data_IF_766239294888
#
_entry.id   IF_766239294888
#
_cell.length_a   1.000
_cell.length_b   1.000
_cell.length_c   1.000
_cell.angle_alpha   90.00
_cell.angle_beta   90.00
_cell.angle_gamma   90.00
#
_symmetry.space_group_name_H-M   'P 1'
#
loop_
_entity.id
_entity.type
_entity.pdbx_description
1 polymer ?
#
# COMPACT_ATOMS: atom_id res chain seq x y z
N UNK A 1 55.23 -21.30 9.91
CA UNK A 1 55.14 -20.10 8.69
C UNK A 1 53.57 -19.81 8.72
N UNK A 2 53.17 -18.69 8.66
CA UNK A 2 52.12 -17.93 8.97
C UNK A 2 51.74 -17.07 7.30
N UNK A 3 50.88 -17.83 6.96
CA UNK A 3 50.20 -16.59 6.24
C UNK A 3 48.33 -16.87 6.12
N UNK A 4 47.40 -16.19 7.10
CA UNK A 4 46.96 -14.98 6.99
C UNK A 4 46.67 -14.26 6.21
N UNK A 5 45.66 -14.39 5.32
CA UNK A 5 44.45 -14.41 4.59
C UNK A 5 43.52 -15.51 4.03
N UNK A 6 42.09 -15.58 4.53
CA UNK A 6 41.40 -14.88 4.04
C UNK A 6 39.98 -14.12 5.14
N UNK A 7 39.99 -12.97 5.81
CA UNK A 7 38.87 -12.87 6.33
C UNK A 7 37.74 -12.22 5.44
N UNK A 8 36.46 -12.33 5.46
CA UNK A 8 35.32 -11.64 5.58
C UNK A 8 35.29 -11.25 3.82
N UNK A 9 33.69 -12.28 3.70
CA UNK A 9 32.77 -12.00 2.47
C UNK A 9 30.97 -12.69 3.40
N UNK A 10 31.19 -12.19 4.32
CA UNK A 10 29.41 -12.45 4.75
C UNK A 10 28.82 -11.00 4.84
N UNK A 11 27.89 -10.79 4.65
CA UNK A 11 26.88 -9.72 4.40
C UNK A 11 26.84 -9.09 3.03
N UNK A 12 25.75 -9.42 2.08
CA UNK A 12 24.56 -8.63 2.04
C UNK A 12 23.42 -9.18 0.64
N UNK A 13 22.61 -9.62 1.26
CA UNK A 13 21.68 -9.79 0.43
C UNK A 13 20.30 -9.86 1.01
N UNK A 14 19.95 -9.00 1.39
CA UNK A 14 18.78 -8.23 1.88
C UNK A 14 17.91 -8.42 0.96
N UNK A 15 17.62 -8.97 -0.26
CA UNK A 15 16.63 -8.83 -1.18
C UNK A 15 15.03 -8.02 -0.47
N UNK A 16 14.86 -6.91 -0.81
CA UNK A 16 13.84 -6.00 -0.45
C UNK A 16 12.85 -6.97 -1.04
N UNK A 17 12.17 -7.04 -0.73
CA UNK A 17 10.80 -7.82 -0.64
C UNK A 17 9.88 -6.95 -0.65
N UNK A 18 9.81 -6.34 -1.76
CA UNK A 18 8.80 -4.43 -1.59
C UNK A 18 7.16 -5.68 -1.42
N UNK A 19 7.03 -5.19 -0.36
CA UNK A 19 5.07 -5.30 0.03
C UNK A 19 4.61 -4.66 -1.28
N UNK A 20 4.61 -5.27 -2.22
CA UNK A 20 2.97 -4.96 -3.28
C UNK A 20 2.34 -5.55 -2.46
N UNK A 21 1.63 -4.69 -1.43
CA UNK A 21 0.29 -5.20 -0.73
C UNK A 21 -0.63 -5.88 -1.46
N UNK A 22 -0.86 -7.38 -1.80
CA UNK A 22 -1.71 -7.90 -2.17
C UNK A 22 -3.18 -7.55 -2.42
N UNK A 23 -3.73 -6.78 -3.69
CA UNK A 23 -4.42 -6.20 -4.20
C UNK A 23 -5.74 -7.12 -3.62
N UNK A 24 -6.73 -6.62 -3.01
CA UNK A 24 -7.55 -7.68 -2.46
C UNK A 24 -8.30 -8.59 -4.23
N UNK A 25 -8.70 -9.69 -4.13
CA UNK A 25 -9.13 -10.06 -4.94
C UNK A 25 -10.47 -9.76 -5.53
N UNK A 26 -10.39 -9.83 -6.83
CA UNK A 26 -11.46 -9.21 -7.37
C UNK A 26 -13.12 -9.70 -7.03
N UNK A 27 -14.11 -9.10 -7.09
CA UNK A 27 -15.20 -9.68 -6.35
C UNK A 27 -16.17 -10.00 -8.19
N UNK A 28 -15.87 -11.13 -8.52
CA UNK A 28 -16.43 -11.89 -9.53
C UNK A 28 -15.84 -11.37 -10.65
N UNK A 29 -15.44 -12.35 -11.58
CA UNK A 29 -14.94 -12.20 -13.02
C UNK A 29 -15.73 -12.91 -13.97
N UNK A 30 -15.70 -12.46 -15.22
CA UNK A 30 -16.63 -12.89 -15.74
C UNK A 30 -15.99 -14.30 -16.20
N UNK A 31 -16.35 -15.26 -16.85
CA UNK A 31 -15.98 -16.94 -17.14
C UNK A 31 -16.12 -16.60 -18.83
N UNK A 32 -15.25 -16.28 -19.25
CA UNK A 32 -14.95 -15.70 -20.66
C UNK A 32 -13.91 -15.32 -20.71
N UNK A 33 -12.96 -15.86 -21.70
CA UNK A 33 -11.27 -15.92 -22.31
C UNK A 33 -11.70 -14.64 -23.03
N UNK A 34 -10.48 -13.73 -23.05
CA UNK A 34 -10.07 -12.35 -23.59
C UNK A 34 -8.45 -12.45 -23.69
N UNK A 35 -8.27 -11.87 -24.78
CA UNK A 35 -6.67 -11.36 -25.45
C UNK A 35 -6.31 -10.77 -24.67
N UNK A 36 -5.11 -10.49 -24.42
CA UNK A 36 -4.62 -9.34 -23.89
C UNK A 36 -4.67 -8.05 -24.03
N UNK A 37 -4.88 -7.44 -24.95
CA UNK A 37 -5.36 -6.55 -25.29
C UNK A 37 -7.02 -6.15 -25.37
N UNK A 38 -7.67 -7.12 -24.68
CA UNK A 38 -9.28 -6.79 -24.97
C UNK A 38 -9.47 -5.78 -23.89
N UNK A 39 -10.41 -4.62 -24.42
CA UNK A 39 -11.06 -3.77 -23.29
C UNK A 39 -12.18 -3.92 -22.65
N UNK A 40 -11.91 -4.23 -21.31
CA UNK A 40 -13.19 -4.69 -20.96
C UNK A 40 -14.70 -3.44 -21.13
N UNK A 41 -15.69 -3.91 -20.23
CA UNK A 41 -16.58 -3.03 -20.21
C UNK A 41 -16.34 -1.91 -18.84
N UNK A 42 -17.13 -0.96 -19.08
CA UNK A 42 -16.92 0.11 -18.28
C UNK A 42 -16.68 -0.49 -16.39
N UNK A 43 -15.89 0.37 -15.44
CA UNK A 43 -15.82 -0.35 -14.53
C UNK A 43 -15.02 -1.64 -14.00
N UNK A 44 -14.49 -2.27 -15.32
CA UNK A 44 -14.02 -3.80 -15.04
C UNK A 44 -12.60 -3.83 -15.42
N UNK A 45 -11.73 -4.56 -15.26
CA UNK A 45 -10.28 -4.67 -15.46
C UNK A 45 -10.14 -5.47 -15.72
N UNK A 46 -8.85 -6.21 -17.11
CA UNK A 46 -8.47 -7.31 -17.24
C UNK A 46 -7.40 -7.59 -16.86
N UNK A 47 -7.57 -8.54 -16.18
CA UNK A 47 -6.73 -9.21 -15.40
C UNK A 47 -6.03 -10.60 -15.92
N UNK A 48 -4.54 -11.32 -16.18
CA UNK A 48 -3.54 -12.10 -16.23
C UNK A 48 -3.99 -12.88 -16.21
N UNK A 49 -4.10 -14.68 -16.82
CA UNK A 49 -3.78 -15.95 -16.30
C UNK A 49 -2.95 -16.14 -15.01
N UNK A 50 -3.38 -16.99 -14.13
CA UNK A 50 -2.54 -16.97 -12.48
C UNK A 50 -1.56 -18.39 -13.23
N UNK A 51 -1.92 -19.17 -14.26
CA UNK A 51 -0.68 -20.23 -14.95
C UNK A 51 -0.07 -19.92 -15.98
N UNK A 52 0.04 -18.29 -16.52
CA UNK A 52 0.86 -18.11 -17.80
C UNK A 52 0.34 -18.46 -19.10
N UNK A 53 -0.63 -18.94 -18.83
CA UNK A 53 -1.91 -18.89 -20.31
C UNK A 53 -2.02 -17.24 -20.98
N UNK A 54 -2.77 -17.29 -22.19
CA UNK A 54 -3.05 -16.47 -22.95
C UNK A 54 -4.45 -16.33 -22.49
N UNK A 55 -4.92 -16.40 -22.02
CA UNK A 55 -6.30 -16.08 -21.44
C UNK A 55 -6.49 -15.17 -20.33
N UNK A 56 -7.26 -14.11 -20.58
CA UNK A 56 -7.32 -12.99 -19.44
C UNK A 56 -8.37 -12.85 -19.29
N UNK A 57 -9.42 -12.23 -17.98
CA UNK A 57 -10.38 -12.13 -17.68
C UNK A 57 -10.76 -10.97 -17.19
N UNK A 58 -12.10 -10.29 -17.42
CA UNK A 58 -12.34 -9.28 -17.07
C UNK A 58 -13.26 -9.15 -15.71
N UNK A 59 -12.47 -8.74 -14.56
CA UNK A 59 -12.55 -8.76 -13.35
C UNK A 59 -13.57 -7.85 -12.74
N UNK A 60 -14.28 -7.28 -11.98
CA UNK A 60 -14.75 -6.33 -11.12
C UNK A 60 -14.03 -5.75 -10.24
N UNK A 61 -12.75 -4.59 -9.76
CA UNK A 61 -12.09 -4.22 -8.86
C UNK A 61 -12.91 -4.32 -7.65
N UNK A 62 -12.36 -4.98 -6.38
CA UNK A 62 -13.07 -4.22 -4.83
C UNK A 62 -12.93 -3.18 -5.05
N UNK A 63 -14.29 -3.00 -4.25
CA UNK A 63 -14.50 -1.46 -3.83
C UNK A 63 -12.98 -0.61 -3.39
N UNK A 64 -12.43 0.29 -3.33
CA UNK A 64 -11.82 0.79 -2.55
C UNK A 64 -12.28 1.24 -1.26
N UNK A 65 -11.78 0.32 -0.02
CA UNK A 65 -12.45 1.06 0.89
C UNK A 65 -12.34 2.07 1.41
N UNK A 66 -13.09 2.62 2.09
CA UNK A 66 -12.79 4.56 2.19
C UNK A 66 -11.66 4.68 3.22
N UNK A 67 -10.76 4.85 2.56
CA UNK A 67 -9.60 5.25 3.64
C UNK A 67 -10.21 6.05 5.03
N UNK A 68 -9.51 5.84 6.04
CA UNK A 68 -9.41 6.56 7.19
C UNK A 68 -9.62 8.13 7.44
N UNK A 69 -10.77 8.98 7.14
CA UNK A 69 -10.63 10.52 7.24
C UNK A 69 -10.65 10.48 8.21
N UNK A 70 -9.19 11.50 8.53
CA UNK A 70 -8.32 12.21 9.12
C UNK A 70 -9.55 13.54 9.53
N UNK A 71 -9.73 13.46 10.70
CA UNK A 71 -10.75 15.01 11.96
C UNK A 71 -10.00 15.31 12.89
N UNK A 72 -9.59 16.63 12.58
CA UNK A 72 -8.80 16.97 13.87
C UNK A 72 -9.81 18.09 14.52
N UNK A 73 -9.06 18.63 15.73
CA UNK A 73 -9.76 19.63 16.87
C UNK A 73 -9.57 20.58 16.40
N UNK A 74 -10.74 21.64 16.16
CA UNK A 74 -10.77 23.05 15.50
C UNK A 74 -10.13 24.03 16.47
N UNK A 75 -9.40 23.42 17.65
CA UNK A 75 -9.11 23.86 18.71
C UNK A 75 -7.66 24.34 18.46
N UNK A 76 -6.75 25.37 17.96
CA UNK A 76 -5.67 26.00 18.36
C UNK A 76 -4.60 25.80 19.44
N UNK A 77 -3.67 24.96 19.15
CA UNK A 77 -2.71 24.09 20.55
C UNK A 77 -1.07 24.79 20.44
N UNK A 78 -0.79 25.15 21.62
CA UNK A 78 0.27 25.53 21.57
C UNK A 78 1.75 24.93 21.55
N UNK A 79 2.80 25.10 20.85
CA UNK A 79 3.77 23.96 20.71
C UNK A 79 3.93 23.29 21.78
N UNK A 80 4.71 22.14 21.41
CA UNK A 80 4.91 21.22 22.64
C UNK A 80 3.83 20.16 23.88
N UNK A 81 2.45 20.54 23.40
CA UNK A 81 1.19 19.82 23.95
C UNK A 81 1.05 18.56 23.84
N UNK A 82 0.53 17.71 24.15
CA UNK A 82 0.35 16.41 24.07
C UNK A 82 -0.43 16.22 23.45
N UNK A 83 -1.64 15.19 22.28
CA UNK A 83 -2.75 14.67 22.49
C UNK A 83 -3.52 13.70 23.59
N UNK A 84 -3.77 14.24 24.11
CA UNK A 84 -4.72 13.02 25.44
C UNK A 84 -4.84 12.09 24.87
N UNK A 85 -4.52 11.06 23.82
CA UNK A 85 -4.30 9.85 23.06
C UNK A 85 -2.62 9.65 23.08
N UNK A 86 -1.93 10.41 23.58
CA UNK A 86 -0.07 10.34 23.33
C UNK A 86 0.03 10.17 21.74
N UNK A 87 -0.99 10.91 21.03
CA UNK A 87 -0.49 11.04 19.51
C UNK A 87 0.41 12.90 19.47
N UNK A 88 1.34 12.43 17.95
CA UNK A 88 2.18 13.45 17.62
C UNK A 88 1.03 14.89 17.27
N UNK A 89 1.39 15.98 18.16
CA UNK A 89 0.44 17.29 16.84
C UNK A 89 0.94 17.41 15.68
N UNK A 90 -0.27 17.87 14.75
CA UNK A 90 0.11 18.48 13.47
C UNK A 90 -0.32 19.59 13.03
N UNK A 91 0.15 20.44 12.15
CA UNK A 91 0.03 21.75 12.28
C UNK A 91 1.70 22.41 12.22
N UNK A 92 1.38 23.76 12.51
CA UNK A 92 2.51 24.50 12.12
C UNK A 92 2.63 26.46 11.91
N UNK A 93 3.19 27.41 12.27
CA UNK A 93 3.06 28.93 12.42
C UNK A 93 2.82 28.73 13.73
N UNK A 94 3.11 28.24 15.00
CA UNK A 94 2.47 28.34 15.85
C UNK A 94 0.92 28.19 16.31
N UNK A 95 0.29 27.16 15.21
CA UNK A 95 -1.23 26.47 15.61
C UNK A 95 -0.96 25.42 15.24
N UNK A 96 -1.18 23.96 16.27
CA UNK A 96 -1.29 22.79 16.03
C UNK A 96 -2.78 22.40 16.54
N UNK A 97 -2.96 21.03 16.16
CA UNK A 97 -4.09 20.46 16.71
C UNK A 97 -3.73 18.84 16.66
N UNK A 98 -4.98 17.89 17.53
CA UNK A 98 -4.58 16.63 17.21
C UNK A 98 -5.70 15.99 16.08
N UNK A 99 -4.75 15.53 15.25
CA UNK A 99 -5.83 14.67 14.28
C UNK A 99 -6.06 12.82 14.80
N UNK A 100 -6.69 13.00 13.95
CA UNK A 100 -6.46 11.33 14.06
C UNK A 100 -8.54 10.69 13.26
N UNK A 101 -8.40 9.35 13.20
CA UNK A 101 -9.05 8.80 12.28
C UNK A 101 -10.45 9.43 12.63
N UNK A 102 -11.47 9.32 12.07
CA UNK A 102 -13.18 9.76 12.49
C UNK A 102 -13.48 8.87 13.49
#
# INVERSE_FOLDING_TARGET
MFSKTILAAVMLLAASVTLADPLPPPVGCLRACFPKDHVCSEGQVLVPPRDGGDCFLCCIPPVPLPEPQEVCLAVCLPEGTVCPDGRPLSGGNGCFNCCGPK
#
